data_IF_200571344284
#
_entry.id   IF_200571344284
#
_cell.length_a   1.000
_cell.length_b   1.000
_cell.length_c   1.000
_cell.angle_alpha   90.00
_cell.angle_beta   90.00
_cell.angle_gamma   90.00
#
_symmetry.space_group_name_H-M   'P 1'
#
loop_
_entity.id
_entity.type
_entity.pdbx_description
1 polymer ?
#
# COMPACT_ATOMS: atom_id res chain seq x y z
N UNK A 1 9.76 18.38 -5.64
CA UNK A 1 8.67 17.35 -4.50
C UNK A 1 7.95 17.30 -6.16
N UNK A 2 7.81 15.19 -5.92
CA UNK A 2 7.17 14.89 -6.84
C UNK A 2 5.40 15.27 -6.95
N UNK A 3 5.20 15.47 -8.16
CA UNK A 3 3.59 15.84 -8.28
C UNK A 3 2.80 14.50 -7.66
N UNK A 4 1.67 14.85 -7.60
CA UNK A 4 0.92 13.81 -6.67
C UNK A 4 0.14 12.94 -8.07
N UNK A 5 0.32 11.36 -8.17
CA UNK A 5 -0.44 10.90 -9.20
C UNK A 5 -2.35 10.54 -9.20
N UNK A 6 -2.37 10.67 -10.29
CA UNK A 6 -3.76 11.26 -10.35
C UNK A 6 -4.49 10.42 -9.44
N UNK A 7 -4.52 9.10 -9.23
CA UNK A 7 -5.14 8.44 -8.47
C UNK A 7 -4.75 8.50 -7.03
N UNK A 8 -4.22 9.88 -6.85
CA UNK A 8 -4.46 10.45 -4.93
C UNK A 8 -4.86 11.80 -4.98
N UNK A 9 -5.29 12.32 -6.13
CA UNK A 9 -5.93 13.80 -6.54
C UNK A 9 -7.32 13.38 -5.40
N UNK A 10 -8.19 13.05 -5.60
CA UNK A 10 -9.71 12.26 -5.16
C UNK A 10 -9.51 11.56 -3.64
N UNK A 11 -8.41 11.95 -3.11
CA UNK A 11 -7.38 11.12 -1.91
C UNK A 11 -7.17 9.85 -1.93
N UNK A 12 -7.56 9.16 -0.79
CA UNK A 12 -7.62 7.82 -0.46
C UNK A 12 -8.88 6.78 -1.22
N UNK A 13 -8.08 5.50 -1.89
CA UNK A 13 -8.70 4.63 -2.71
C UNK A 13 -8.96 3.49 -2.24
N UNK A 14 -9.80 2.79 -1.51
CA UNK A 14 -10.36 1.00 -1.00
C UNK A 14 -9.31 0.11 -2.35
N UNK A 15 -9.26 0.31 -3.49
CA UNK A 15 -8.38 -0.21 -4.53
C UNK A 15 -6.77 -0.59 -3.76
N UNK A 16 -6.24 0.43 -2.82
CA UNK A 16 -4.90 0.22 -2.30
C UNK A 16 -5.08 -0.50 -1.48
N UNK A 17 -6.19 -1.27 -0.29
CA UNK A 17 -5.80 -2.30 0.14
C UNK A 17 -5.88 -3.19 -0.36
N UNK A 18 -6.78 -3.52 -1.32
CA UNK A 18 -6.63 -4.82 -2.06
C UNK A 18 -5.43 -5.44 -2.82
N UNK A 19 -4.70 -4.21 -2.98
CA UNK A 19 -3.54 -4.55 -4.02
C UNK A 19 -2.63 -4.91 -2.98
N UNK A 20 -2.11 -4.13 -2.03
CA UNK A 20 -1.30 -4.61 -1.14
C UNK A 20 -1.43 -6.00 -0.63
N UNK A 21 -2.94 -6.11 -0.29
CA UNK A 21 -3.07 -8.10 -0.01
C UNK A 21 -2.81 -9.02 -1.71
N UNK A 22 -2.95 -8.75 -2.71
CA UNK A 22 -2.82 -8.87 -3.73
C UNK A 22 -0.54 -9.79 -3.58
N UNK A 23 -0.31 -8.43 -3.79
CA UNK A 23 1.03 -8.57 -3.29
C UNK A 23 1.38 -9.16 -1.99
N UNK A 24 1.23 -9.40 -1.48
CA UNK A 24 1.50 -10.15 -0.22
C UNK A 24 0.82 -11.81 -0.09
N UNK A 25 -0.46 -12.05 -1.22
CA UNK A 25 -0.52 -13.49 -1.25
C UNK A 25 0.34 -13.62 -2.31
N UNK A 26 0.95 -13.31 -3.04
CA UNK A 26 1.38 -13.20 -4.32
C UNK A 26 3.31 -14.06 -4.03
N UNK A 27 3.41 -12.64 -2.84
CA UNK A 27 5.16 -13.15 -2.17
C UNK A 27 4.85 -14.69 -1.39
N UNK A 28 4.05 -14.87 -0.52
CA UNK A 28 3.82 -15.76 0.36
C UNK A 28 3.32 -17.12 -0.65
N UNK A 29 3.21 -16.77 -1.58
CA UNK A 29 3.41 -18.37 -2.64
C UNK A 29 4.41 -18.31 -3.18
N UNK A 30 4.80 -17.27 -3.74
CA UNK A 30 6.25 -17.45 -4.48
C UNK A 30 7.33 -17.64 -3.87
N UNK A 31 7.81 -17.07 -2.90
CA UNK A 31 8.74 -17.02 -2.19
C UNK A 31 9.38 -18.41 -1.67
N UNK A 32 8.92 -19.23 -0.71
CA UNK A 32 8.86 -20.49 -0.22
C UNK A 32 9.56 -21.25 -1.20
N UNK A 33 9.21 -21.18 -2.44
CA UNK A 33 9.41 -22.02 -3.52
C UNK A 33 11.29 -21.43 -4.13
N UNK A 34 11.02 -19.99 -3.87
CA UNK A 34 12.63 -19.28 -4.34
C UNK A 34 13.80 -19.77 -3.07
N UNK A 35 13.47 -19.77 -2.22
CA UNK A 35 14.34 -20.03 -0.56
C UNK A 35 14.23 -21.80 -0.85
N UNK A 36 13.86 -22.73 -1.14
CA UNK A 36 13.92 -24.24 -1.52
C UNK A 36 14.93 -23.96 -2.51
N UNK A 37 15.04 -23.00 -4.09
CA UNK A 37 15.92 -23.25 -4.67
C UNK A 37 17.09 -22.46 -4.82
N UNK A 38 17.20 -21.95 -2.79
CA UNK A 38 18.67 -20.61 -2.95
C UNK A 38 18.37 -19.72 -3.83
N UNK A 39 17.30 -18.64 -4.74
CA UNK A 39 17.11 -17.89 -5.51
C UNK A 39 17.26 -16.68 -4.35
N UNK A 40 16.37 -16.74 -3.22
CA UNK A 40 16.03 -15.91 -2.22
C UNK A 40 16.71 -16.47 -0.57
N UNK A 41 17.77 -15.24 -0.01
CA UNK A 41 17.76 -16.04 1.04
C UNK A 41 16.81 -15.98 2.40
N UNK A 42 16.66 -16.77 2.92
CA UNK A 42 15.75 -17.22 4.02
C UNK A 42 15.39 -15.96 4.61
N UNK A 43 16.08 -15.31 5.75
CA UNK A 43 15.87 -14.16 6.24
C UNK A 43 15.70 -13.02 5.53
N UNK A 44 16.10 -12.74 3.94
CA UNK A 44 15.83 -11.69 3.40
C UNK A 44 14.43 -12.00 2.70
N UNK A 45 13.83 -13.24 2.58
CA UNK A 45 11.96 -13.19 2.38
C UNK A 45 11.51 -13.33 3.55
N UNK A 46 11.97 -13.70 4.48
CA UNK A 46 11.15 -13.21 5.62
C UNK A 46 10.96 -11.61 6.13
N UNK A 47 11.82 -11.11 6.23
CA UNK A 47 11.73 -9.69 6.44
C UNK A 47 11.08 -8.91 5.45
N UNK A 48 11.20 -9.12 4.32
CA UNK A 48 10.25 -8.36 3.30
C UNK A 48 8.74 -8.89 3.38
N UNK A 49 8.57 -10.25 3.67
CA UNK A 49 7.39 -10.93 4.05
C UNK A 49 6.87 -9.69 5.04
N UNK A 50 7.38 -9.78 5.89
CA UNK A 50 7.38 -9.11 7.41
C UNK A 50 6.64 -7.57 7.10
N UNK A 51 7.64 -6.40 6.19
CA UNK A 51 7.44 -5.24 5.27
C UNK A 51 5.75 -5.22 4.29
N UNK A 52 5.73 -6.47 3.75
CA UNK A 52 4.32 -6.20 2.70
C UNK A 52 3.60 -6.70 3.72
N UNK A 53 3.53 -7.37 5.04
CA UNK A 53 2.27 -7.68 5.36
C UNK A 53 1.95 -6.04 6.68
N UNK A 54 2.72 -5.85 7.05
CA UNK A 54 2.71 -4.03 7.60
C UNK A 54 2.41 -3.40 6.78
N UNK A 55 2.81 -3.36 5.02
CA UNK A 55 2.00 -2.30 4.25
C UNK A 55 0.51 -2.88 4.33
N UNK A 56 0.25 -3.90 4.05
CA UNK A 56 -0.76 -4.48 3.87
C UNK A 56 -1.79 -4.17 5.12
N UNK A 57 -1.65 -4.14 6.23
CA UNK A 57 -2.58 -4.29 7.72
C UNK A 57 -2.58 -2.22 7.72
N UNK A 58 -1.66 -1.44 6.96
CA UNK A 58 -2.08 0.17 7.15
C UNK A 58 -2.79 0.13 6.09
N UNK A 59 -2.72 -0.16 4.94
CA UNK A 59 -4.47 -0.14 4.07
C UNK A 59 -5.12 -0.74 4.28
N UNK A 60 -5.43 -1.75 4.81
CA UNK A 60 -6.76 -2.71 5.24
C UNK A 60 -7.50 -1.51 6.65
N UNK A 61 -6.25 -1.75 7.49
CA UNK A 61 -7.06 -0.81 8.50
C UNK A 61 -7.40 0.89 8.59
N UNK A 62 -6.88 1.06 6.93
CA UNK A 62 -7.12 2.53 6.75
C UNK A 62 -8.74 2.16 6.05
N UNK A 63 -9.11 1.56 5.27
CA UNK A 63 -9.90 1.22 4.41
C UNK A 63 -11.63 0.90 5.29
N UNK A 64 -11.01 0.00 6.00
CA UNK A 64 -12.09 -0.75 7.57
C UNK A 64 -12.37 0.05 8.39
N UNK A 65 -11.33 1.15 8.66
CA UNK A 65 -11.46 1.98 9.74
C UNK A 65 -10.82 1.15 11.13
N UNK A 66 -10.23 0.30 10.81
CA UNK A 66 -9.56 -0.88 12.10
C UNK A 66 -8.59 -0.41 12.80
N UNK A 67 -8.12 -1.07 14.22
CA UNK A 67 -6.91 -0.45 14.73
C UNK A 67 -5.95 -1.49 13.92
N UNK A 68 -4.46 -0.68 13.99
CA UNK A 68 -3.46 -1.76 13.60
C UNK A 68 -2.86 -3.05 14.38
N UNK A 69 -2.53 -3.91 14.69
CA UNK A 69 -1.64 -5.29 15.11
C UNK A 69 -0.36 -4.54 15.43
N UNK A 70 0.33 -4.28 16.54
CA UNK A 70 1.31 -3.47 17.24
C UNK A 70 2.63 -4.02 16.96
N UNK A 71 2.31 -5.70 16.14
CA UNK A 71 3.63 -6.08 15.86
C UNK A 71 3.84 -5.85 14.45
N UNK A 72 3.04 -5.07 13.84
CA UNK A 72 3.61 -4.84 12.04
C UNK A 72 3.57 -3.32 12.03
N UNK A 73 3.70 -2.83 13.13
CA UNK A 73 4.23 -1.35 13.65
C UNK A 73 5.67 -1.00 13.20
N UNK A 74 6.32 -1.78 13.28
CA UNK A 74 8.10 -2.18 13.71
C UNK A 74 8.51 -1.73 12.21
N UNK A 75 7.61 -1.84 11.06
CA UNK A 75 8.34 -1.22 9.81
C UNK A 75 8.65 0.29 9.49
N UNK A 76 9.81 0.31 9.19
CA UNK A 76 10.07 1.89 8.94
C UNK A 76 9.64 2.76 7.22
N UNK A 77 9.88 4.02 7.24
CA UNK A 77 9.32 4.37 5.88
C UNK A 77 9.78 3.89 5.34
N UNK A 78 11.38 3.66 5.33
CA UNK A 78 12.68 3.48 4.07
C UNK A 78 12.27 1.99 3.55
N UNK A 79 12.05 1.50 4.65
CA UNK A 79 11.80 -0.50 4.20
C UNK A 79 10.66 -0.36 2.93
N UNK A 80 9.44 0.21 3.62
CA UNK A 80 8.02 0.38 2.83
C UNK A 80 8.33 0.76 1.66
N UNK A 81 8.96 1.90 1.57
CA UNK A 81 9.23 2.79 0.33
C UNK A 81 10.30 2.12 -0.79
N UNK A 82 11.55 1.19 -0.25
CA UNK A 82 12.21 0.17 -1.12
C UNK A 82 11.47 -0.61 -1.23
N UNK A 83 10.44 -1.37 -0.59
CA UNK A 83 9.63 -2.68 -0.85
C UNK A 83 8.62 -2.59 -1.70
N UNK A 84 7.84 -0.92 -2.00
CA UNK A 84 7.14 -0.39 -3.03
C UNK A 84 8.07 -0.15 -4.50
N UNK A 85 9.58 0.27 -3.80
CA UNK A 85 9.97 0.87 -5.37
C UNK A 85 10.26 -0.60 -5.99
N UNK A 86 10.49 -1.86 -5.33
CA UNK A 86 10.71 -2.73 -6.37
C UNK A 86 9.84 -2.93 -6.72
N UNK A 87 8.14 -3.34 -6.38
CA UNK A 87 6.95 -3.88 -6.90
C UNK A 87 6.63 -3.04 -8.14
N UNK A 88 6.96 -1.43 -8.04
CA UNK A 88 6.84 -0.28 -9.29
C UNK A 88 7.55 -1.21 -10.29
N UNK A 89 8.88 -1.10 -10.27
CA UNK A 89 10.01 -1.82 -11.22
C UNK A 89 9.67 -2.89 -11.82
N UNK A 90 8.75 -3.69 -11.52
CA UNK A 90 8.47 -4.98 -11.53
C UNK A 90 7.24 -5.07 -12.28
N UNK A 91 6.32 -3.83 -11.96
CA UNK A 91 5.07 -3.68 -12.67
C UNK A 91 5.57 -3.16 -13.89
N UNK A 92 5.82 -1.92 -14.31
CA UNK A 92 6.60 -1.02 -15.15
C UNK A 92 7.28 -2.39 -16.46
N UNK A 93 8.33 -3.18 -15.87
CA UNK A 93 8.75 -4.23 -16.54
C UNK A 93 7.50 -5.02 -17.24
N UNK A 94 6.67 -5.50 -16.74
CA UNK A 94 5.05 -5.93 -17.49
C UNK A 94 4.61 -5.24 -18.00
N UNK A 95 4.22 -3.58 -17.71
CA UNK A 95 3.40 -3.14 -18.73
C UNK A 95 4.31 -2.55 -19.97
N UNK A 96 5.14 -2.83 -20.12
CA UNK A 96 6.56 -2.97 -21.44
C UNK A 96 6.33 -3.57 -22.13
N UNK A 97 6.11 -5.14 -21.05
CA UNK A 97 5.82 -6.33 -22.34
C UNK A 97 4.66 -6.31 -22.86
N UNK A 98 3.82 -5.68 -22.36
CA UNK A 98 2.14 -5.66 -22.92
C UNK A 98 1.53 -4.49 -22.78
N UNK A 99 2.02 -3.17 -23.39
CA UNK A 99 1.66 -1.82 -22.99
C UNK A 99 0.29 -1.91 -22.88
N UNK A 100 -0.51 -2.47 -24.06
CA UNK A 100 -2.10 -2.24 -24.11
C UNK A 100 -2.89 -2.80 -22.99
N UNK A 101 -2.33 -3.83 -22.01
CA UNK A 101 -3.24 -4.41 -21.09
C UNK A 101 -3.31 -3.05 -20.21
N UNK A 102 -5.04 -2.43 -20.15
CA UNK A 102 -4.98 -1.58 -18.81
C UNK A 102 -5.04 -2.16 -17.63
N UNK A 103 -5.27 -3.32 -16.96
CA UNK A 103 -4.95 -3.58 -16.02
C UNK A 103 -4.02 -3.78 -15.29
N UNK A 104 -3.02 -3.78 -15.98
CA UNK A 104 -1.42 -3.83 -15.45
C UNK A 104 -1.30 -2.40 -15.26
N UNK A 105 -1.51 -1.52 -16.05
CA UNK A 105 -1.30 0.06 -16.33
C UNK A 105 -1.98 0.39 -14.72
N UNK A 106 -3.56 0.15 -14.43
CA UNK A 106 -4.12 0.29 -13.47
C UNK A 106 -2.90 0.07 -12.16
N UNK A 107 -2.93 -1.25 -11.90
CA UNK A 107 -1.64 -1.34 -10.70
C UNK A 107 -0.76 -1.09 -10.58
N UNK A 108 0.12 -0.53 -11.60
CA UNK A 108 1.22 0.09 -11.71
C UNK A 108 1.13 1.71 -10.94
N UNK A 109 0.34 2.13 -11.88
CA UNK A 109 -0.75 3.76 -10.97
C UNK A 109 -0.88 3.58 -9.94
N UNK A 110 -1.63 2.28 -9.42
CA UNK A 110 -2.05 2.27 -8.22
C UNK A 110 -0.72 1.91 -6.81
N UNK A 111 0.25 1.37 -7.45
CA UNK A 111 1.56 1.40 -6.62
C UNK A 111 2.36 2.50 -6.89
N UNK A 112 2.07 3.04 -7.87
CA UNK A 112 3.25 4.70 -7.91
C UNK A 112 2.32 5.54 -6.74
N UNK A 113 0.97 5.48 -6.44
CA UNK A 113 -0.12 5.91 -6.06
C UNK A 113 0.09 6.03 -4.40
N UNK A 114 0.19 4.91 -4.02
CA UNK A 114 0.35 4.18 -2.44
C UNK A 114 2.04 4.43 -2.21
N UNK A 115 3.29 4.43 -3.07
CA UNK A 115 4.37 4.99 -2.62
C UNK A 115 4.57 6.66 -2.88
N UNK A 116 3.47 7.40 -3.33
CA UNK A 116 3.64 8.48 -3.19
C UNK A 116 3.02 8.69 -1.81
N UNK A 117 1.61 7.99 -0.94
CA UNK A 117 1.49 8.41 0.32
C UNK A 117 2.36 8.22 0.77
N UNK A 118 3.10 7.03 0.97
CA UNK A 118 4.52 6.18 1.93
C UNK A 118 5.30 7.55 2.11
N UNK A 119 5.10 8.46 1.00
CA UNK A 119 6.52 9.02 0.62
C UNK A 119 6.34 10.73 1.43
N UNK A 120 5.30 11.12 1.47
CA UNK A 120 4.80 12.21 2.36
C UNK A 120 4.71 12.18 3.88
N UNK A 121 4.94 11.29 4.17
CA UNK A 121 5.21 11.34 6.18
C UNK A 121 6.30 11.22 6.34
N UNK A 122 6.41 12.12 7.54
CA UNK A 122 8.10 12.31 8.04
C UNK A 122 8.89 10.52 8.48
N UNK A 123 10.10 10.51 7.79
CA UNK A 123 11.43 9.97 8.79
C UNK A 123 11.01 9.70 10.27
N UNK A 124 10.20 8.82 10.62
CA UNK A 124 10.59 8.24 12.16
C UNK A 124 10.13 6.99 12.07
N UNK A 125 11.36 6.58 12.93
CA UNK A 125 11.26 4.81 13.29
C UNK A 125 10.34 4.61 14.62
N UNK A 126 9.84 5.37 14.98
CA UNK A 126 8.45 5.19 15.94
C UNK A 126 7.51 5.83 15.57
N UNK A 127 6.58 5.38 15.24
CA UNK A 127 5.21 5.62 14.82
C UNK A 127 5.04 5.49 13.49
N UNK A 128 5.90 5.53 12.32
CA UNK A 128 5.80 5.77 10.73
C UNK A 128 4.23 5.30 10.55
N UNK A 129 4.35 3.65 10.76
CA UNK A 129 2.41 3.27 10.30
C UNK A 129 1.70 3.73 10.82
N UNK A 130 1.72 3.82 12.27
CA UNK A 130 0.92 4.63 13.27
C UNK A 130 0.26 5.89 12.40
N UNK A 131 1.08 7.06 12.43
CA UNK A 131 1.33 8.10 12.36
C UNK A 131 0.06 8.12 10.76
N UNK A 132 0.63 7.42 9.29
CA UNK A 132 0.38 7.12 8.19
C UNK A 132 -1.35 6.47 8.19
N UNK A 133 -1.43 5.45 8.94
CA UNK A 133 -3.00 5.04 9.50
C UNK A 133 -3.66 6.01 9.64
N UNK A 134 -3.44 6.98 11.13
CA UNK A 134 -4.53 7.66 11.41
C UNK A 134 -4.60 8.86 10.25
N UNK A 135 -3.84 9.93 9.50
CA UNK A 135 -3.53 10.45 8.07
C UNK A 135 -5.03 9.58 7.41
N UNK A 136 -4.61 8.59 6.80
CA UNK A 136 -5.11 7.97 5.71
C UNK A 136 -6.50 7.46 6.02
N UNK A 137 -6.45 7.30 7.10
CA UNK A 137 -7.91 7.03 7.95
C UNK A 137 -9.11 8.18 7.84
N UNK A 138 -8.44 9.44 8.24
CA UNK A 138 -8.93 10.93 8.24
C UNK A 138 -8.78 11.45 7.12
N UNK A 139 -8.53 10.75 6.00
CA UNK A 139 -9.00 11.50 4.42
C UNK A 139 -9.73 10.56 4.01
N UNK A 140 -10.22 9.54 3.88
CA UNK A 140 -10.74 8.40 4.18
C UNK A 140 -12.55 8.69 4.24
N UNK A 141 -12.31 8.63 5.33
CA UNK A 141 -13.40 9.60 6.75
C UNK A 141 -13.96 11.15 6.07
N UNK A 142 -13.35 11.81 5.62
CA UNK A 142 -13.69 13.12 5.02
C UNK A 142 -14.49 13.47 4.00
N UNK A 143 -14.14 11.91 2.84
CA UNK A 143 -14.79 11.45 1.30
C UNK A 143 -15.84 10.77 1.59
N UNK A 144 -15.86 10.19 2.85
CA UNK A 144 -17.11 9.64 3.02
C UNK A 144 -18.16 10.51 3.29
N UNK A 145 -17.46 11.54 4.11
CA UNK A 145 -18.64 12.40 4.77
C UNK A 145 -19.18 13.41 3.53
N UNK A 146 -17.95 13.76 2.46
CA UNK A 146 -18.68 14.46 1.45
C UNK A 146 -19.38 13.68 0.26
N UNK A 147 -19.08 12.37 0.37
CA UNK A 147 -19.84 12.04 -0.74
C UNK A 147 -21.87 11.34 0.05
N UNK A 148 -21.29 11.70 1.35
CA UNK A 148 -22.96 11.41 2.13
C UNK A 148 -23.50 12.94 1.85
N UNK A 149 -24.37 12.70 0.86
CA UNK A 149 -25.41 14.04 0.18
C UNK A 149 -26.23 14.61 1.31
N UNK A 150 -26.71 15.80 1.25
CA UNK A 150 -27.31 16.65 2.54
C UNK A 150 -28.72 15.68 2.57
N UNK A 151 -29.45 14.60 1.93
CA UNK A 151 -30.35 13.87 1.93
C UNK A 151 -30.62 13.00 3.03
N UNK A 152 -29.24 12.94 3.39
CA UNK A 152 -28.97 11.62 4.64
C UNK A 152 -28.83 12.31 5.98
N UNK A 153 -28.26 13.80 5.62
CA UNK A 153 -28.73 14.47 7.06
C UNK A 153 -29.80 14.81 7.84
N UNK A 154 -30.78 15.00 6.64
CA UNK A 154 -32.41 15.24 7.12
C UNK A 154 -32.72 14.11 7.59
N UNK A 155 -32.52 12.82 7.36
CA UNK A 155 -33.26 12.07 7.81
C UNK A 155 -32.78 10.84 9.03
N UNK A 156 -32.15 11.66 9.95
CA UNK A 156 -31.81 10.83 11.50
C UNK A 156 -32.43 12.06 12.71
#
# INVERSE_FOLDING_TARGET
MTPAPAMTQDGFHPAFAELAEHMLRERERAWPDMVKAGKLPQGTASHRLFVLRSIAEIWRCAADNLNPKRHFMGVTRAEALEELAVAIDAAETRCRHKPEDAQRQLQRDQLIAMRWWHARYPAGRTSYAMNMLLMVKHEANQLAQAAATPEQRNAA
#
